data_IF_078945169348
#
_entry.id   IF_078945169348
#
_cell.length_a   1.000
_cell.length_b   1.000
_cell.length_c   1.000
_cell.angle_alpha   90.00
_cell.angle_beta   90.00
_cell.angle_gamma   90.00
#
_symmetry.space_group_name_H-M   'P 1'
#
loop_
_entity.id
_entity.type
_entity.pdbx_description
1 polymer ?
#
# COMPACT_ATOMS: atom_id res chain seq x y z
N UNK A 1 -22.20 2.63 -41.59
CA UNK A 1 -21.14 1.89 -41.18
C UNK A 1 -20.60 2.71 -39.67
N UNK A 2 -20.85 3.94 -39.84
CA UNK A 2 -20.64 4.15 -38.78
C UNK A 2 -21.41 4.15 -37.34
N UNK A 3 -23.01 3.98 -37.30
CA UNK A 3 -23.35 3.26 -36.47
C UNK A 3 -23.55 1.91 -36.05
N UNK A 4 -23.76 0.93 -37.61
CA UNK A 4 -23.67 -0.13 -37.03
C UNK A 4 -22.44 -0.79 -36.29
N UNK A 5 -20.89 -0.06 -36.50
CA UNK A 5 -19.94 0.03 -35.77
C UNK A 5 -19.86 0.25 -34.40
N UNK A 6 -20.37 1.45 -33.77
CA UNK A 6 -20.87 1.83 -32.69
C UNK A 6 -21.23 0.80 -32.10
N UNK A 7 -22.56 0.32 -32.54
CA UNK A 7 -23.59 -0.31 -31.89
C UNK A 7 -22.71 -1.94 -31.40
N UNK A 8 -21.87 -2.64 -32.58
CA UNK A 8 -21.00 -3.41 -32.38
C UNK A 8 -19.96 -3.33 -31.12
N UNK A 9 -19.66 -2.03 -31.08
CA UNK A 9 -18.38 -1.64 -30.25
C UNK A 9 -19.41 -1.84 -28.69
N UNK A 10 -20.69 -1.20 -28.95
CA UNK A 10 -21.08 -1.21 -27.55
C UNK A 10 -21.93 -2.77 -26.85
N UNK A 11 -21.69 -3.45 -28.02
CA UNK A 11 -22.64 -4.51 -27.52
C UNK A 11 -21.49 -5.55 -27.25
N UNK A 12 -20.10 -5.52 -27.75
CA UNK A 12 -18.93 -5.69 -27.20
C UNK A 12 -18.28 -5.73 -26.01
N UNK A 13 -18.49 -4.37 -25.22
CA UNK A 13 -17.97 -3.78 -23.47
C UNK A 13 -19.31 -3.99 -23.41
N UNK A 14 -20.45 -4.49 -23.65
CA UNK A 14 -21.47 -4.89 -22.41
C UNK A 14 -21.45 -6.07 -22.53
N UNK A 15 -21.06 -7.00 -23.64
CA UNK A 15 -20.19 -8.57 -23.35
C UNK A 15 -19.39 -8.69 -22.29
N UNK A 16 -18.18 -7.90 -22.94
CA UNK A 16 -17.23 -7.59 -21.86
C UNK A 16 -17.49 -7.43 -20.34
N UNK A 17 -18.36 -6.85 -19.94
CA UNK A 17 -19.02 -6.53 -18.60
C UNK A 17 -19.76 -7.45 -17.91
N UNK A 18 -20.33 -8.31 -18.91
CA UNK A 18 -20.92 -9.33 -18.53
C UNK A 18 -20.23 -10.77 -18.32
N UNK A 19 -19.07 -10.86 -18.90
CA UNK A 19 -18.33 -11.77 -18.29
C UNK A 19 -17.18 -11.59 -17.47
N UNK A 20 -16.92 -9.97 -17.06
CA UNK A 20 -16.24 -9.91 -16.25
C UNK A 20 -16.44 -10.49 -14.79
N UNK A 21 -17.26 -10.82 -14.16
CA UNK A 21 -17.95 -11.59 -12.91
C UNK A 21 -17.23 -12.99 -13.30
N UNK A 22 -16.87 -13.58 -14.16
CA UNK A 22 -16.58 -15.40 -14.12
C UNK A 22 -15.33 -14.98 -13.85
N UNK A 23 -14.42 -14.31 -13.94
CA UNK A 23 -12.78 -14.37 -14.23
C UNK A 23 -12.48 -13.47 -12.41
N UNK A 24 -13.34 -12.74 -12.02
CA UNK A 24 -12.81 -11.73 -10.83
C UNK A 24 -12.84 -12.70 -10.19
N UNK A 25 -11.83 -12.33 -8.95
CA UNK A 25 -11.92 -12.72 -7.42
C UNK A 25 -12.80 -13.37 -6.76
N UNK A 26 -13.17 -14.35 -6.09
CA UNK A 26 -14.16 -14.19 -5.10
C UNK A 26 -14.20 -13.45 -3.65
N UNK A 27 -15.00 -12.71 -3.49
CA UNK A 27 -14.80 -12.10 -2.32
C UNK A 27 -14.56 -12.68 -1.23
N UNK A 28 -13.30 -12.14 -0.17
CA UNK A 28 -13.46 -12.51 0.88
C UNK A 28 -14.66 -12.07 1.84
N UNK A 29 -14.95 -13.15 3.11
CA UNK A 29 -15.91 -12.63 3.87
C UNK A 29 -15.59 -11.90 5.03
N UNK A 30 -15.73 -10.84 5.73
CA UNK A 30 -14.91 -10.39 7.13
C UNK A 30 -14.96 -10.83 8.28
N UNK A 31 -17.10 -11.27 8.40
CA UNK A 31 -17.07 -12.11 9.86
C UNK A 31 -16.87 -12.99 10.21
N UNK A 32 -15.86 -13.10 11.32
CA UNK A 32 -14.90 -14.24 11.58
C UNK A 32 -14.02 -14.90 10.71
N UNK A 33 -13.45 -14.32 10.04
CA UNK A 33 -12.05 -13.99 9.28
C UNK A 33 -11.14 -13.27 10.40
N UNK A 34 -9.76 -14.34 10.27
CA UNK A 34 -8.68 -14.13 11.19
C UNK A 34 -8.05 -12.86 9.99
N UNK A 35 -7.87 -11.72 10.51
CA UNK A 35 -7.24 -10.01 9.91
C UNK A 35 -5.46 -10.11 10.87
N UNK A 36 -4.34 -10.35 9.97
CA UNK A 36 -3.39 -9.91 10.53
C UNK A 36 -3.05 -8.46 10.11
N UNK A 37 -2.33 -7.44 11.24
CA UNK A 37 -2.38 -6.27 10.61
C UNK A 37 -0.23 -6.20 11.09
N UNK A 38 0.47 -5.88 10.36
CA UNK A 38 2.01 -5.45 11.10
C UNK A 38 1.67 -3.92 11.01
N UNK A 39 2.30 -3.35 11.57
CA UNK A 39 2.34 -1.54 11.89
C UNK A 39 1.06 -1.69 12.30
N UNK A 40 0.36 -2.48 13.26
CA UNK A 40 -1.10 -2.25 13.04
C UNK A 40 -1.33 -1.07 14.91
N UNK A 41 -0.33 -0.99 15.51
CA UNK A 41 -0.41 0.51 16.60
C UNK A 41 -0.89 1.32 16.22
N UNK A 42 -0.44 1.70 14.93
CA UNK A 42 -0.75 3.70 14.62
C UNK A 42 -0.88 3.31 12.97
N UNK A 43 -1.27 4.89 12.72
CA UNK A 43 -1.30 5.01 11.21
C UNK A 43 -2.57 4.27 10.55
N UNK A 44 -2.37 3.98 9.01
CA UNK A 44 -3.03 3.32 8.36
C UNK A 44 -3.57 1.52 8.55
N UNK A 45 -2.13 1.06 9.61
CA UNK A 45 -2.28 0.24 9.47
C UNK A 45 -3.52 0.20 10.41
N UNK A 46 -3.37 0.63 11.96
CA UNK A 46 -4.53 0.81 12.74
C UNK A 46 -5.88 0.85 11.96
N UNK A 47 -5.97 1.93 10.98
CA UNK A 47 -7.25 2.29 10.88
C UNK A 47 -7.81 1.32 9.76
N UNK A 48 -6.86 0.36 9.20
CA UNK A 48 -7.17 -0.72 8.58
C UNK A 48 -7.68 -1.75 9.30
N UNK A 49 -7.38 -2.10 10.66
CA UNK A 49 -7.38 -3.04 11.81
C UNK A 49 -9.05 -2.74 12.37
N UNK A 50 -9.62 -1.21 12.71
CA UNK A 50 -10.80 -0.62 12.96
C UNK A 50 -11.53 -1.38 11.71
N UNK A 51 -11.57 -1.18 10.33
CA UNK A 51 -12.26 -1.10 9.18
C UNK A 51 -12.72 -3.01 9.49
N UNK A 52 -11.52 -3.40 9.01
CA UNK A 52 -11.90 -4.99 9.22
C UNK A 52 -12.39 -5.58 10.60
N UNK A 53 -12.19 -5.20 11.65
CA UNK A 53 -12.53 -5.19 12.91
C UNK A 53 -14.00 -4.68 12.90
N UNK A 54 -14.91 -3.52 12.26
CA UNK A 54 -16.26 -2.99 12.34
C UNK A 54 -16.70 -3.66 11.32
N UNK A 55 -16.32 -4.87 10.91
CA UNK A 55 -16.85 -6.01 9.28
C UNK A 55 -17.21 -7.18 10.44
N UNK A 56 -16.65 -7.41 11.43
CA UNK A 56 -16.81 -8.82 12.10
C UNK A 56 -15.57 -9.68 11.83
N UNK A 57 -14.72 -8.96 11.85
CA UNK A 57 -13.33 -9.90 12.15
C UNK A 57 -12.60 -9.92 13.20
N UNK A 58 -11.77 -10.90 13.31
CA UNK A 58 -10.66 -11.05 14.40
C UNK A 58 -9.87 -10.60 14.02
N UNK A 59 -8.56 -9.98 14.92
CA UNK A 59 -7.47 -9.53 14.61
C UNK A 59 -6.55 -9.36 15.39
N UNK A 60 -5.13 -9.72 14.94
CA UNK A 60 -3.83 -9.86 15.50
C UNK A 60 -3.20 -8.37 14.89
N UNK A 61 -2.58 -7.51 15.87
CA UNK A 61 -2.01 -6.60 15.68
C UNK A 61 -0.45 -7.12 15.80
N UNK A 62 0.15 -6.40 15.29
CA UNK A 62 1.61 -6.80 14.99
C UNK A 62 2.63 -5.26 14.97
N UNK A 63 3.13 -5.24 15.98
CA UNK A 63 4.37 -3.48 16.39
C UNK A 63 5.09 -4.00 17.07
N UNK A 64 6.00 -2.88 17.25
CA UNK A 64 7.37 -3.24 18.11
C UNK A 64 6.87 -2.50 19.54
N UNK A 65 5.79 -1.98 19.70
CA UNK A 65 6.03 -0.73 20.28
C UNK A 65 4.43 -1.48 21.29
N UNK A 66 4.40 -2.29 22.66
CA UNK A 66 3.95 -2.94 23.48
C UNK A 66 2.33 -1.66 24.22
N UNK A 67 2.95 -0.63 24.13
CA UNK A 67 2.11 -0.03 25.11
C UNK A 67 0.70 0.68 24.12
N UNK A 68 1.13 0.97 22.84
CA UNK A 68 0.78 1.44 21.75
C UNK A 68 -0.40 0.34 21.02
N UNK A 69 0.19 -0.98 20.95
CA UNK A 69 -0.28 -1.97 21.06
C UNK A 69 -2.05 -2.04 21.46
N UNK A 70 -1.48 -2.39 23.02
CA UNK A 70 -2.74 -2.53 23.83
C UNK A 70 -3.32 -0.95 24.13
N UNK A 71 -3.07 0.16 24.15
CA UNK A 71 -3.91 1.21 23.26
C UNK A 71 -4.77 1.41 21.81
N UNK A 72 -3.92 0.89 21.50
CA UNK A 72 -4.31 0.43 19.76
C UNK A 72 -5.79 -0.32 19.51
N UNK A 73 -5.40 -1.37 20.77
CA UNK A 73 -6.32 -2.50 20.99
C UNK A 73 -7.97 -2.18 21.72
N UNK A 74 -7.35 -1.54 22.95
CA UNK A 74 -8.81 -0.39 23.50
C UNK A 74 -9.52 0.25 22.17
N UNK A 75 -8.85 0.95 21.43
CA UNK A 75 -9.26 1.79 20.91
C UNK A 75 -10.59 0.67 19.50
N UNK A 76 -9.90 0.14 19.17
CA UNK A 76 -10.50 -1.01 18.40
C UNK A 76 -12.01 -1.51 18.73
N UNK A 77 -11.32 -2.37 19.84
CA UNK A 77 -12.49 -2.93 20.46
C UNK A 77 -13.87 -2.08 20.87
N UNK A 78 -14.13 -0.68 20.74
CA UNK A 78 -15.36 0.20 21.05
C UNK A 78 -16.17 -0.05 19.91
N UNK A 79 -15.71 -0.80 18.63
CA UNK A 79 -16.16 -1.07 17.40
C UNK A 79 -16.56 -2.46 17.26
N UNK A 80 -16.52 -3.38 18.23
CA UNK A 80 -17.36 -4.81 18.48
C UNK A 80 -18.40 -4.26 17.62
N UNK A 81 -19.08 -5.69 17.04
CA UNK A 81 -20.61 -5.95 16.90
C UNK A 81 -20.73 -7.21 16.79
N UNK A 82 -19.87 -7.89 17.91
CA UNK A 82 -20.19 -9.25 18.46
C UNK A 82 -19.41 -9.52 19.66
N UNK A 83 -20.02 -10.13 20.39
CA UNK A 83 -19.08 -10.43 21.36
C UNK A 83 -17.98 -12.01 21.35
N UNK A 84 -17.80 -12.63 20.04
CA UNK A 84 -17.09 -13.56 20.00
C UNK A 84 -15.64 -12.50 19.38
N UNK A 85 -16.15 -11.33 18.55
CA UNK A 85 -14.50 -10.40 18.30
C UNK A 85 -13.29 -9.84 18.88
N UNK A 86 -12.29 -11.29 18.82
CA UNK A 86 -11.37 -10.41 19.58
C UNK A 86 -10.04 -9.67 18.69
N UNK A 87 -9.70 -9.24 19.24
CA UNK A 87 -8.05 -8.43 19.32
C UNK A 87 -7.42 -8.98 19.96
N UNK A 88 -5.92 -9.62 19.12
CA UNK A 88 -4.86 -10.20 19.85
C UNK A 88 -4.05 -9.26 19.58
N UNK A 89 -2.92 -8.79 20.56
CA UNK A 89 -1.55 -8.16 20.01
C UNK A 89 -0.30 -8.83 20.15
N UNK A 90 0.62 -8.55 19.57
CA UNK A 90 1.98 -9.67 19.61
C UNK A 90 2.84 -8.34 19.71
N UNK A 91 3.86 -7.82 20.05
CA UNK A 91 4.85 -7.43 19.94
C UNK A 91 6.42 -8.22 19.36
N UNK A 92 6.51 -7.88 17.95
CA UNK A 92 7.95 -8.33 17.47
C UNK A 92 8.05 -7.20 16.49
N UNK A 93 9.67 -7.23 16.31
CA UNK A 93 10.25 -6.58 15.29
C UNK A 93 9.68 -7.70 14.08
N UNK A 94 9.12 -6.70 12.81
CA UNK A 94 9.31 -7.79 11.74
C UNK A 94 10.48 -7.61 10.76
N UNK A 95 11.30 -7.25 10.63
CA UNK A 95 12.69 -6.99 10.26
C UNK A 95 13.91 -7.69 10.38
N UNK A 96 13.61 -8.72 11.77
CA UNK A 96 15.15 -8.86 12.43
C UNK A 96 15.35 -9.89 11.74
N UNK A 97 13.99 -11.25 12.30
CA UNK A 97 14.13 -12.44 12.91
C UNK A 97 12.81 -13.28 11.98
N UNK A 98 13.02 -14.11 10.98
CA UNK A 98 12.31 -14.52 10.53
C UNK A 98 11.45 -15.53 11.58
N UNK A 99 12.25 -16.71 11.72
CA UNK A 99 11.73 -17.88 13.03
C UNK A 99 11.07 -17.23 14.16
N UNK A 100 11.65 -15.69 14.84
CA UNK A 100 10.73 -15.56 15.60
C UNK A 100 9.44 -14.78 14.84
N UNK A 101 9.46 -13.91 13.65
CA UNK A 101 8.12 -14.00 13.04
C UNK A 101 7.63 -15.28 12.70
N UNK A 102 7.59 -15.88 12.08
CA UNK A 102 6.76 -17.62 11.81
C UNK A 102 6.44 -17.92 13.52
N UNK A 103 7.05 -18.02 14.13
CA UNK A 103 6.85 -18.24 15.85
C UNK A 103 5.25 -17.38 15.98
N UNK A 104 5.51 -16.10 15.85
CA UNK A 104 4.29 -15.37 16.50
C UNK A 104 2.92 -15.52 15.58
N UNK A 105 3.08 -15.56 14.35
CA UNK A 105 2.13 -15.65 13.19
C UNK A 105 2.31 -17.32 13.62
N UNK A 106 2.64 -18.13 14.03
CA UNK A 106 1.64 -19.58 14.47
C UNK A 106 1.30 -19.64 15.33
N UNK A 107 1.37 -18.69 16.55
CA UNK A 107 0.78 -18.80 18.02
C UNK A 107 -0.15 -17.55 17.62
N UNK A 108 0.05 -16.69 16.73
CA UNK A 108 -1.62 -16.25 16.31
C UNK A 108 -2.73 -16.87 15.69
N UNK A 109 -2.54 -18.13 14.63
CA UNK A 109 -2.90 -19.02 14.02
C UNK A 109 -3.56 -20.30 15.40
N UNK A 110 -2.98 -19.74 15.87
CA UNK A 110 -3.44 -21.19 17.16
C UNK A 110 -4.69 -20.95 17.89
N UNK A 111 -4.29 -19.01 17.95
CA UNK A 111 -5.55 -18.58 18.85
C UNK A 111 -6.65 -18.11 18.46
N UNK A 112 -6.71 -17.61 16.67
CA UNK A 112 -7.94 -17.01 16.19
C UNK A 112 -8.23 -18.13 14.82
N UNK A 113 -7.21 -18.83 14.44
CA UNK A 113 -7.35 -19.43 13.41
C UNK A 113 -6.80 -19.64 12.05
N UNK A 114 -6.11 -19.92 10.81
CA UNK A 114 -5.56 -19.75 10.28
C UNK A 114 -5.62 -18.28 9.46
N UNK A 115 -4.74 -17.55 9.03
CA UNK A 115 -4.80 -15.93 8.88
C UNK A 115 -5.41 -16.45 7.31
N UNK A 116 -6.60 -15.33 7.51
CA UNK A 116 -7.60 -15.10 5.93
C UNK A 116 -6.81 -13.99 5.30
N UNK A 117 -6.06 -12.95 6.09
CA UNK A 117 -5.92 -11.67 5.59
C UNK A 117 -4.43 -11.24 6.33
N UNK A 118 -3.51 -11.13 5.63
CA UNK A 118 -2.57 -10.43 5.74
C UNK A 118 -2.26 -9.25 5.68
N UNK A 119 -2.25 -8.14 6.40
CA UNK A 119 -1.68 -6.59 5.96
C UNK A 119 -0.63 -6.64 6.52
N UNK A 120 0.58 -6.36 5.39
CA UNK A 120 1.96 -5.71 5.52
C UNK A 120 1.59 -4.16 5.27
N UNK A 121 1.75 -3.57 6.76
CA UNK A 121 1.65 -2.15 6.50
C UNK A 121 2.47 -1.86 7.94
N UNK A 122 3.48 -2.08 8.54
CA UNK A 122 5.04 -2.26 8.54
C UNK A 122 5.89 -1.59 8.18
N UNK A 123 6.49 -0.56 7.97
CA UNK A 123 6.81 0.87 7.59
C UNK A 123 7.94 1.54 7.98
N UNK A 124 8.58 2.84 7.43
CA UNK A 124 9.29 4.03 7.75
C UNK A 124 9.70 4.74 6.47
N UNK A 125 10.01 5.67 6.81
CA UNK A 125 10.40 6.81 5.42
C UNK A 125 11.76 7.47 6.38
N UNK A 126 12.38 7.60 5.32
CA UNK A 126 13.59 8.92 5.45
C UNK A 126 13.77 9.67 4.36
N UNK A 127 14.02 11.32 4.80
CA UNK A 127 13.41 11.88 3.26
C UNK A 127 14.97 12.70 3.47
N UNK A 128 15.74 13.35 2.45
CA UNK A 128 16.96 13.53 2.38
C UNK A 128 17.55 13.78 0.95
N UNK A 129 18.51 14.75 0.81
CA UNK A 129 19.59 14.41 -0.35
C UNK A 129 19.93 13.24 -0.53
N UNK A 130 20.67 12.65 -1.86
CA UNK A 130 21.26 10.95 -1.74
C UNK A 130 22.79 11.00 -1.01
N UNK A 131 23.32 12.13 -1.12
CA UNK A 131 25.06 12.62 -0.63
C UNK A 131 24.40 12.50 0.94
N UNK A 132 23.35 13.18 1.17
CA UNK A 132 23.26 13.59 3.23
C UNK A 132 22.49 12.69 4.13
N UNK A 133 21.88 11.38 2.76
CA UNK A 133 21.17 10.38 3.67
C UNK A 133 22.19 9.47 4.55
N UNK A 134 22.50 9.48 5.46
CA UNK A 134 23.36 8.48 6.03
C UNK A 134 23.48 7.02 5.69
N UNK A 135 24.71 5.99 5.16
CA UNK A 135 24.42 4.78 4.16
C UNK A 135 23.45 3.44 4.88
N UNK A 136 23.59 3.18 5.98
CA UNK A 136 23.22 2.69 6.76
C UNK A 136 21.51 2.53 6.93
N UNK A 137 20.98 4.36 6.83
CA UNK A 137 18.85 4.31 6.25
C UNK A 137 18.64 3.37 5.64
N UNK A 138 19.60 3.44 4.48
CA UNK A 138 19.44 2.60 3.25
C UNK A 138 19.00 0.85 3.42
N UNK A 139 20.41 0.47 4.32
CA UNK A 139 19.91 -0.98 4.58
C UNK A 139 18.70 -1.32 5.50
N UNK A 140 18.32 -0.05 6.48
CA UNK A 140 17.59 -0.32 7.63
C UNK A 140 16.34 -0.18 6.54
N UNK A 141 16.09 0.68 5.99
CA UNK A 141 14.95 0.79 5.13
C UNK A 141 13.92 -0.57 4.15
N UNK A 142 15.24 -1.28 3.99
CA UNK A 142 15.03 -2.56 3.13
C UNK A 142 14.70 -3.70 3.84
N UNK A 143 15.44 -3.60 5.00
CA UNK A 143 14.86 -4.45 6.23
C UNK A 143 13.60 -4.50 6.86
N UNK A 144 13.40 -3.12 7.35
CA UNK A 144 11.66 -3.12 7.38
C UNK A 144 10.83 -2.77 6.62
N UNK A 145 11.00 -1.87 5.21
CA UNK A 145 9.57 -1.89 4.62
C UNK A 145 9.20 -2.77 3.48
N UNK A 146 10.89 -3.97 3.57
CA UNK A 146 10.87 -4.85 2.30
C UNK A 146 10.89 -5.94 2.77
N UNK A 147 11.72 -6.46 3.87
CA UNK A 147 12.09 -7.95 4.34
C UNK A 147 10.93 -7.80 5.53
N UNK A 148 10.56 -7.23 5.61
CA UNK A 148 9.44 -6.69 7.05
C UNK A 148 8.01 -7.31 6.75
N UNK A 149 7.79 -7.11 5.28
CA UNK A 149 6.92 -7.42 4.37
C UNK A 149 7.10 -9.03 4.13
N UNK A 150 8.49 -9.51 3.59
CA UNK A 150 8.73 -11.34 3.48
C UNK A 150 8.10 -12.02 4.22
N UNK A 151 8.99 -11.61 5.32
CA UNK A 151 8.66 -12.61 7.03
C UNK A 151 7.43 -12.65 6.80
N UNK A 152 6.29 -11.68 6.82
CA UNK A 152 5.19 -12.26 7.53
C UNK A 152 4.27 -13.10 6.34
N UNK A 153 4.86 -12.92 5.04
CA UNK A 153 4.20 -13.41 3.78
C UNK A 153 4.48 -14.60 4.05
N UNK A 154 5.22 -14.83 4.19
CA UNK A 154 5.80 -16.17 3.88
C UNK A 154 5.47 -17.29 5.11
N UNK A 155 5.54 -16.52 6.25
CA UNK A 155 4.85 -17.20 7.44
C UNK A 155 3.59 -18.04 7.36
N UNK A 156 2.90 -17.97 6.37
CA UNK A 156 0.94 -17.94 5.88
C UNK A 156 1.09 -18.09 4.83
N UNK A 157 1.71 -17.76 4.08
CA UNK A 157 1.46 -18.61 2.49
C UNK A 157 1.37 -20.04 2.22
N UNK A 158 1.78 -20.83 2.91
CA UNK A 158 1.08 -21.78 2.92
C UNK A 158 -0.10 -22.81 3.24
N UNK A 159 -0.45 -22.27 4.59
CA UNK A 159 -1.48 -22.57 5.04
C UNK A 159 -3.06 -21.83 4.41
N UNK A 160 -2.88 -20.46 3.65
CA UNK A 160 -3.44 -19.96 2.30
C UNK A 160 -3.26 -20.67 1.14
N UNK A 161 -2.39 -21.17 0.88
CA UNK A 161 -2.16 -22.25 -0.25
C UNK A 161 -3.16 -24.03 -0.35
N UNK A 162 -2.77 -24.15 1.22
CA UNK A 162 -3.61 -25.43 1.11
C UNK A 162 -4.91 -25.19 1.43
N UNK A 163 -5.20 -24.65 1.98
CA UNK A 163 -7.06 -23.99 2.19
C UNK A 163 -7.45 -23.36 1.02
N UNK A 164 -6.42 -23.28 0.18
CA UNK A 164 -7.14 -22.59 -1.62
C UNK A 164 -8.05 -21.05 -1.10
N UNK A 165 -6.97 -20.28 -0.09
CA UNK A 165 -8.18 -19.24 0.55
C UNK A 165 -7.16 -17.94 1.37
N UNK A 166 -7.14 -16.96 0.91
CA UNK A 166 -5.96 -15.86 1.24
C UNK A 166 -6.06 -14.41 0.62
N UNK A 167 -5.40 -13.31 1.58
CA UNK A 167 -5.39 -12.16 0.99
C UNK A 167 -4.14 -11.55 1.93
N UNK A 168 -3.47 -10.86 0.52
CA UNK A 168 -2.05 -10.96 1.32
C UNK A 168 -1.83 -9.22 0.91
N UNK A 169 -1.91 -8.07 1.58
CA UNK A 169 -1.93 -6.88 1.39
C UNK A 169 -0.24 -6.15 1.34
N UNK A 170 0.02 -5.54 0.75
CA UNK A 170 1.37 -4.54 0.80
C UNK A 170 0.83 -3.51 0.76
N UNK A 171 1.18 -2.58 1.90
CA UNK A 171 0.94 -1.39 1.75
C UNK A 171 2.22 -0.34 1.41
N UNK A 172 2.09 -0.10 0.11
CA UNK A 172 3.24 0.70 -0.57
C UNK A 172 3.10 1.99 -0.64
N UNK A 173 3.28 3.06 -1.31
CA UNK A 173 3.12 3.85 -1.74
C UNK A 173 3.08 5.03 -2.94
N UNK A 174 2.45 5.41 -3.50
CA UNK A 174 2.39 6.59 -4.40
C UNK A 174 4.25 6.50 -5.07
N UNK A 175 4.86 6.92 -3.97
CA UNK A 175 6.29 6.75 -4.17
C UNK A 175 7.15 5.55 -4.33
N UNK A 176 6.41 4.67 -4.64
CA UNK A 176 6.38 2.95 -5.10
C UNK A 176 6.09 2.80 -6.53
N UNK A 177 5.56 4.25 -7.31
CA UNK A 177 5.48 3.94 -8.44
C UNK A 177 6.20 5.18 -9.17
N UNK A 178 6.47 6.18 -8.64
CA UNK A 178 7.29 7.15 -9.42
C UNK A 178 8.12 7.78 -8.44
N UNK A 179 9.16 8.09 -9.04
CA UNK A 179 10.47 8.60 -8.27
C UNK A 179 10.39 10.08 -7.87
N UNK A 180 10.88 10.56 -6.96
CA UNK A 180 10.30 11.71 -5.99
C UNK A 180 11.82 11.85 -5.66
N UNK A 181 12.13 13.10 -5.90
CA UNK A 181 12.93 13.95 -5.37
C UNK A 181 13.29 14.01 -3.95
N UNK A 182 14.24 13.42 -3.02
CA UNK A 182 14.38 13.20 -1.55
C UNK A 182 13.51 11.73 -1.30
N UNK A 183 13.62 11.26 -1.77
CA UNK A 183 13.23 9.92 -1.65
C UNK A 183 13.68 8.44 -2.19
N UNK A 184 15.09 8.69 -2.07
CA UNK A 184 16.04 7.87 -2.59
C UNK A 184 16.47 6.84 -1.68
N UNK A 185 15.98 7.05 -0.67
CA UNK A 185 16.09 5.73 0.49
C UNK A 185 14.86 5.29 0.44
N UNK A 186 14.00 5.71 0.54
CA UNK A 186 12.46 5.53 0.61
C UNK A 186 11.89 4.41 -0.80
N UNK A 187 11.76 5.47 -1.61
CA UNK A 187 11.44 4.66 -2.84
C UNK A 187 11.38 3.09 -3.50
N UNK A 188 12.92 3.17 -3.49
CA UNK A 188 13.61 1.50 -3.70
C UNK A 188 12.87 0.79 -3.15
N UNK A 189 12.43 0.66 -1.82
CA UNK A 189 12.20 -0.03 -1.05
C UNK A 189 10.38 -0.06 -0.99
N UNK A 190 9.61 1.09 -1.51
CA UNK A 190 8.27 0.38 -1.89
C UNK A 190 8.07 0.31 -3.22
N UNK A 191 9.08 0.53 -4.14
CA UNK A 191 9.34 -0.18 -5.85
C UNK A 191 9.50 -1.64 -5.20
N UNK A 192 10.11 -1.95 -4.82
CA UNK A 192 10.59 -3.66 -4.12
C UNK A 192 9.37 -4.30 -3.65
N UNK A 193 8.44 -4.00 -3.15
CA UNK A 193 7.41 -4.25 -2.96
C UNK A 193 6.00 -4.83 -3.95
N UNK A 194 6.32 -3.84 -5.17
CA UNK A 194 5.50 -4.04 -5.80
C UNK A 194 6.14 -5.27 -6.95
N UNK A 195 7.30 -5.16 -7.04
CA UNK A 195 7.90 -6.29 -7.47
C UNK A 195 7.63 -8.10 -7.07
N UNK A 196 7.72 -7.40 -5.55
CA UNK A 196 7.72 -8.94 -4.98
C UNK A 196 6.15 -9.44 -4.95
N UNK A 197 4.95 -8.30 -4.99
CA UNK A 197 3.76 -8.44 -5.37
C UNK A 197 3.12 -8.60 -6.94
N UNK A 198 3.98 -8.91 -7.66
CA UNK A 198 3.65 -9.21 -9.07
C UNK A 198 4.30 -10.93 -9.33
N UNK A 199 4.91 -10.75 -9.17
CA UNK A 199 6.26 -12.38 -8.45
C UNK A 199 5.05 -13.16 -7.70
N UNK A 200 4.68 -12.79 -6.47
CA UNK A 200 3.82 -13.66 -5.89
C UNK A 200 2.54 -13.73 -6.24
N UNK A 201 1.92 -12.87 -6.69
CA UNK A 201 0.59 -12.83 -7.28
C UNK A 201 0.58 -14.47 -8.36
N UNK A 202 1.40 -14.52 -9.18
CA UNK A 202 1.51 -15.39 -10.25
C UNK A 202 1.47 -16.82 -9.37
N UNK A 203 2.08 -16.93 -7.59
CA UNK A 203 2.60 -18.36 -7.31
C UNK A 203 1.47 -18.76 -6.72
N UNK A 204 0.65 -17.90 -6.40
CA UNK A 204 -0.60 -18.07 -5.56
C UNK A 204 -2.34 -18.06 -5.97
N UNK A 205 -1.85 -17.16 -6.91
CA UNK A 205 -3.11 -17.59 -8.20
C UNK A 205 -3.95 -18.32 -8.29
N UNK A 206 -3.40 -19.51 -8.56
CA UNK A 206 -3.78 -21.36 -9.17
C UNK A 206 -4.38 -22.23 -8.28
N UNK A 207 -3.79 -21.01 -6.33
CA UNK A 207 -4.65 -21.55 -5.14
C UNK A 207 -6.10 -20.43 -4.40
N UNK A 208 -6.08 -19.97 -5.44
CA UNK A 208 -7.28 -18.85 -5.27
C UNK A 208 -6.90 -17.90 -4.33
N UNK A 209 -5.62 -18.04 -3.69
CA UNK A 209 -5.17 -16.74 -3.18
C UNK A 209 -5.06 -15.32 -3.91
N UNK A 210 -4.83 -14.05 -3.36
CA UNK A 210 -4.93 -12.89 -4.09
C UNK A 210 -4.14 -11.75 -3.77
N UNK A 211 -3.04 -11.52 -3.47
CA UNK A 211 -2.35 -10.26 -3.37
C UNK A 211 -3.00 -8.67 -4.33
N UNK A 212 -2.89 -8.08 -3.02
CA UNK A 212 -3.09 -6.27 -3.01
C UNK A 212 -1.74 -5.61 -3.13
N UNK A 213 -1.76 -4.82 -3.85
CA UNK A 213 -1.25 -3.72 -3.32
C UNK A 213 -1.38 -2.39 -3.55
N UNK A 214 -1.15 -1.68 -2.33
CA UNK A 214 -2.00 0.12 -1.84
C UNK A 214 -0.80 0.78 -2.04
N UNK A 215 -1.37 1.54 -2.68
CA UNK A 215 -0.54 2.80 -3.05
C UNK A 215 -0.67 4.22 -2.37
N UNK A 216 -1.03 4.45 -0.96
CA UNK A 216 -1.40 5.79 -1.01
C UNK A 216 -0.54 6.74 -0.73
N UNK A 217 -1.35 8.09 -1.05
CA UNK A 217 -0.46 9.40 -0.88
C UNK A 217 -0.34 9.78 0.48
N UNK A 218 0.06 10.92 0.65
CA UNK A 218 0.75 11.58 1.93
C UNK A 218 -0.62 11.42 2.64
N UNK A 219 -0.49 10.68 3.57
CA UNK A 219 -2.05 10.59 4.61
C UNK A 219 -1.31 11.15 5.79
N UNK A 220 -3.08 11.66 6.65
CA UNK A 220 -2.72 12.47 8.12
C UNK A 220 -2.32 11.38 9.21
N UNK A 221 -0.98 10.89 9.10
CA UNK A 221 -0.80 10.14 10.50
C UNK A 221 0.48 10.84 11.19
N UNK A 222 1.13 10.02 13.05
CA UNK A 222 2.26 10.22 13.03
C UNK A 222 3.36 10.12 12.40
N UNK A 223 3.33 8.82 11.82
CA UNK A 223 4.66 8.34 10.53
C UNK A 223 5.01 9.61 9.93
N UNK A 224 3.94 10.44 9.16
CA UNK A 224 4.02 11.15 8.26
C UNK A 224 4.07 12.69 8.78
N UNK A 225 4.20 12.93 9.62
CA UNK A 225 4.34 14.43 10.32
C UNK A 225 5.72 13.87 10.73
N UNK A 226 6.25 12.61 11.60
CA UNK A 226 7.86 12.84 11.61
C UNK A 226 8.65 12.87 10.51
N UNK A 227 8.20 12.32 9.37
CA UNK A 227 8.91 12.36 8.01
C UNK A 227 8.95 13.93 7.23
N UNK A 228 7.98 14.42 7.52
CA UNK A 228 7.96 15.89 7.54
C UNK A 228 9.01 16.80 7.99
N UNK A 229 9.54 16.59 8.60
CA UNK A 229 10.36 17.13 9.59
C UNK A 229 11.70 17.13 9.31
N UNK A 230 11.89 16.36 8.20
CA UNK A 230 13.30 16.46 7.71
C UNK A 230 13.31 16.65 5.88
N UNK A 231 12.14 16.68 5.70
CA UNK A 231 11.74 16.93 4.06
C UNK A 231 12.36 18.06 3.56
N UNK A 232 12.85 17.66 1.88
CA UNK A 232 13.69 18.87 1.97
C UNK A 232 12.44 19.76 1.25
N UNK A 233 12.76 21.18 0.79
CA UNK A 233 11.79 22.22 0.35
C UNK A 233 11.30 21.79 -0.69
N UNK A 234 12.43 20.88 -1.66
CA UNK A 234 12.11 20.35 -3.01
C UNK A 234 10.91 19.04 -3.10
N UNK A 235 10.66 18.48 -1.70
CA UNK A 235 10.34 17.55 -1.55
C UNK A 235 8.85 17.82 -1.05
N UNK A 236 8.60 19.02 -0.22
CA UNK A 236 7.62 19.64 0.00
C UNK A 236 6.40 20.24 -1.18
N UNK A 237 7.22 20.86 -1.76
CA UNK A 237 6.88 22.05 -2.98
C UNK A 237 6.05 21.10 -3.68
N UNK A 238 6.56 20.03 -3.58
CA UNK A 238 6.49 18.68 -4.96
C UNK A 238 5.12 17.94 -4.41
N UNK A 239 4.99 17.65 -3.09
CA UNK A 239 3.79 17.24 -2.16
C UNK A 239 2.74 17.93 -1.95
N UNK A 240 2.44 18.90 -1.65
CA UNK A 240 1.92 20.15 -1.68
C UNK A 240 0.65 20.36 -3.07
N UNK A 241 1.05 19.68 -4.26
CA UNK A 241 0.29 19.70 -5.55
C UNK A 241 -0.98 18.68 -5.17
N UNK A 242 -0.72 18.06 -4.04
CA UNK A 242 -1.78 16.72 -3.42
C UNK A 242 -1.88 16.99 -2.10
N UNK A 243 -3.31 16.56 -1.94
CA UNK A 243 -3.84 17.06 -0.42
C UNK A 243 -3.92 15.40 0.14
N UNK A 244 -3.46 16.04 1.49
CA UNK A 244 -3.37 14.79 2.47
C UNK A 244 -4.62 14.22 2.71
N UNK A 245 -4.52 12.66 2.71
CA UNK A 245 -5.93 12.23 2.62
C UNK A 245 -5.80 11.85 4.47
N UNK A 246 -7.24 11.44 4.57
CA UNK A 246 -7.41 10.98 6.24
C UNK A 246 -7.44 9.18 6.55
N UNK A 247 -6.40 9.17 6.71
CA UNK A 247 -6.29 7.70 7.47
C UNK A 247 -7.18 6.45 7.44
N UNK A 248 -8.37 6.66 8.03
CA UNK A 248 -9.96 6.08 7.82
C UNK A 248 -10.17 6.01 6.08
N UNK A 249 -9.98 7.10 5.80
CA UNK A 249 -10.56 6.98 3.84
C UNK A 249 -9.11 6.29 3.71
N UNK A 250 -8.25 5.98 3.16
CA UNK A 250 -7.29 5.17 2.99
C UNK A 250 -7.50 3.68 3.63
N UNK A 251 -7.72 3.87 4.52
CA UNK A 251 -8.00 2.07 5.18
C UNK A 251 -9.31 1.52 4.45
N UNK A 252 -10.14 2.29 4.22
CA UNK A 252 -11.59 1.43 3.61
C UNK A 252 -10.92 1.76 2.08
N UNK A 253 -10.64 2.43 1.25
CA UNK A 253 -10.32 1.89 -0.05
C UNK A 253 -9.15 0.79 0.25
N UNK A 254 -8.23 0.67 0.80
CA UNK A 254 -7.67 -0.61 1.08
C UNK A 254 -8.31 -1.78 1.31
N UNK A 255 -9.31 -2.28 2.30
CA UNK A 255 -10.05 -3.25 3.03
C UNK A 255 -10.89 -3.76 2.08
N UNK A 256 -11.66 -2.62 1.40
CA UNK A 256 -12.53 -2.48 -0.06
C UNK A 256 -11.87 -3.45 -1.41
N UNK A 257 -10.42 -3.15 -1.66
CA UNK A 257 -9.68 -3.83 -2.46
C UNK A 257 -9.07 -5.12 -2.19
N UNK A 258 -8.70 -5.20 -1.05
CA UNK A 258 -8.22 -6.38 -0.76
C UNK A 258 -9.24 -7.46 -0.70
N UNK A 259 -10.40 -6.66 -0.28
CA UNK A 259 -11.74 -8.26 0.21
C UNK A 259 -11.77 -8.32 -1.24
N UNK A 260 -12.21 -7.65 -2.58
CA UNK A 260 -12.35 -8.31 -3.55
C UNK A 260 -11.41 -8.86 -4.64
N UNK A 261 -10.32 -8.75 -3.71
CA UNK A 261 -8.75 -9.44 -4.52
C UNK A 261 -8.39 -8.36 -5.87
N UNK A 262 -8.54 -7.01 -5.53
CA UNK A 262 -8.25 -6.14 -6.02
C UNK A 262 -6.40 -5.94 -6.81
N UNK A 263 -5.84 -5.74 -7.70
CA UNK A 263 -4.20 -6.18 -7.24
C UNK A 263 -3.92 -4.88 -6.92
N UNK A 264 -4.35 -3.76 -7.55
CA UNK A 264 -3.88 -1.90 -7.26
C UNK A 264 -5.01 -1.55 -6.45
N UNK A 265 -4.55 -1.22 -5.47
CA UNK A 265 -5.64 -0.16 -4.40
C UNK A 265 -4.85 1.42 -4.43
N UNK A 266 -5.87 2.46 -4.94
CA UNK A 266 -4.93 3.61 -5.36
C UNK A 266 -6.01 4.70 -4.68
N UNK A 267 -5.67 5.66 -4.34
CA UNK A 267 -6.96 6.56 -3.40
C UNK A 267 -6.72 7.72 -3.98
N UNK A 268 -7.99 8.59 -4.51
CA UNK A 268 -8.32 9.56 -5.17
C UNK A 268 -8.46 9.39 -6.43
N UNK A 269 -8.12 10.52 -7.45
CA UNK A 269 -8.17 10.72 -8.74
C UNK A 269 -6.27 10.46 -9.24
N UNK A 270 -5.54 11.08 -8.58
CA UNK A 270 -4.18 11.47 -8.75
C UNK A 270 -3.43 9.87 -8.79
N UNK A 271 -4.13 9.00 -7.38
CA UNK A 271 -3.54 7.97 -7.19
C UNK A 271 -4.16 6.95 -8.33
N UNK A 272 -5.52 6.74 -8.71
CA UNK A 272 -6.00 6.49 -10.06
C UNK A 272 -5.43 6.47 -11.08
N UNK A 273 -5.38 7.66 -11.27
CA UNK A 273 -4.23 8.27 -12.80
C UNK A 273 -2.82 7.37 -12.77
N UNK A 274 -2.33 7.83 -11.53
CA UNK A 274 -0.78 6.78 -11.68
C UNK A 274 -0.48 5.27 -11.79
N UNK A 275 -2.03 4.82 -10.98
CA UNK A 275 -1.85 3.42 -11.32
C UNK A 275 -2.10 3.07 -12.46
N UNK A 276 -3.10 3.75 -13.49
CA UNK A 276 -2.93 3.14 -14.60
C UNK A 276 -1.95 3.48 -15.72
N UNK A 277 -1.15 4.73 -15.17
CA UNK A 277 0.22 5.22 -16.33
C UNK A 277 1.19 3.81 -15.60
N UNK A 278 1.37 3.61 -14.70
CA UNK A 278 2.10 2.41 -14.47
C UNK A 278 1.56 1.17 -13.96
N UNK A 279 0.65 0.86 -14.69
CA UNK A 279 0.04 -0.42 -14.57
C UNK A 279 1.07 -1.72 -15.43
N UNK A 280 1.83 -0.87 -16.69
CA UNK A 280 2.79 -1.76 -16.91
C UNK A 280 2.09 -3.51 -17.63
N UNK A 281 2.83 -4.31 -17.30
CA UNK A 281 2.66 -5.73 -16.82
C UNK A 281 1.87 -6.61 -15.78
N UNK A 282 1.24 -5.31 -14.79
CA UNK A 282 0.64 -5.80 -13.25
C UNK A 282 -0.37 -6.15 -13.91
N UNK A 283 -1.20 -7.28 -12.71
CA UNK A 283 -1.94 -8.12 -13.00
C UNK A 283 -3.69 -7.56 -13.25
N UNK A 284 -4.19 -7.97 -13.99
CA UNK A 284 -5.77 -7.30 -14.09
C UNK A 284 -6.39 -8.10 -13.09
N UNK A 285 -7.45 -7.67 -12.57
CA UNK A 285 -8.68 -8.35 -11.42
C UNK A 285 -9.90 -8.04 -12.62
N UNK A 286 -10.25 -7.70 -13.66
CA UNK A 286 -11.55 -7.39 -14.35
C UNK A 286 -10.85 -7.02 -15.65
N UNK A 287 -11.74 -7.72 -16.76
CA UNK A 287 -11.89 -6.96 -18.44
C UNK A 287 -11.86 -5.67 -18.22
N UNK A 288 -12.96 -4.92 -17.42
CA UNK A 288 -13.39 -3.41 -17.34
C UNK A 288 -11.67 -2.90 -16.71
N UNK A 289 -11.06 -3.21 -15.83
CA UNK A 289 -9.81 -2.55 -15.14
C UNK A 289 -9.28 -2.60 -16.76
N UNK A 290 -8.83 -3.62 -17.08
CA UNK A 290 -7.99 -3.89 -18.68
C UNK A 290 -8.37 -3.05 -19.53
N UNK A 291 -10.01 -2.40 -19.81
CA UNK A 291 -10.46 -2.12 -20.80
C UNK A 291 -9.97 -0.20 -20.64
N UNK A 292 -10.16 0.27 -19.03
CA UNK A 292 -9.86 1.51 -18.47
C UNK A 292 -8.50 1.77 -19.32
N UNK A 293 -7.85 0.69 -18.33
CA UNK A 293 -6.06 1.14 -19.12
C UNK A 293 -5.80 1.51 -20.35
N UNK A 294 -6.00 0.45 -20.97
CA UNK A 294 -5.98 0.81 -22.63
C UNK A 294 -6.30 2.02 -23.26
N UNK A 295 -7.82 2.43 -22.77
CA UNK A 295 -8.44 3.98 -23.46
C UNK A 295 -7.50 5.18 -22.69
N UNK A 296 -7.48 4.91 -21.24
CA UNK A 296 -6.97 6.29 -20.72
C UNK A 296 -5.53 6.62 -20.71
N UNK A 297 -4.62 5.24 -20.91
CA UNK A 297 -3.63 5.30 -20.58
C UNK A 297 -2.35 6.44 -21.62
N UNK A 298 -3.05 6.98 -22.64
CA UNK A 298 -1.99 7.68 -23.35
C UNK A 298 -2.75 9.23 -23.19
N UNK A 299 -3.49 9.44 -22.37
CA UNK A 299 -4.10 10.38 -22.22
C UNK A 299 -3.65 10.73 -20.99
N UNK A 300 -3.35 10.16 -19.88
CA UNK A 300 -3.13 10.19 -18.67
C UNK A 300 -1.47 10.83 -18.70
N UNK A 301 -1.14 9.73 -19.91
CA UNK A 301 0.66 10.36 -20.18
C UNK A 301 1.10 11.75 -20.84
N UNK A 302 0.02 12.10 -21.22
CA UNK A 302 0.08 13.46 -21.51
C UNK A 302 -0.42 14.33 -20.29
N UNK A 303 -1.02 13.98 -19.49
CA UNK A 303 -1.16 14.88 -18.11
C UNK A 303 0.17 14.88 -17.35
N UNK A 304 0.99 13.12 -17.23
CA UNK A 304 1.97 12.90 -16.48
C UNK A 304 3.17 14.02 -17.16
N UNK A 305 3.12 13.95 -18.43
CA UNK A 305 4.73 15.16 -18.97
C UNK A 305 4.33 15.99 -18.13
N UNK A 306 3.02 17.34 -17.98
CA UNK A 306 2.95 18.08 -17.10
C UNK A 306 3.63 17.87 -16.15
N UNK A 307 3.17 17.33 -15.14
CA UNK A 307 3.21 17.10 -13.42
C UNK A 307 4.89 16.62 -13.60
N UNK A 308 5.76 16.03 -14.87
CA UNK A 308 6.69 16.05 -14.78
C UNK A 308 7.67 17.02 -14.63
N UNK A 309 7.16 17.96 -15.80
CA UNK A 309 7.72 19.61 -16.25
C UNK A 309 7.77 20.59 -15.02
N UNK A 310 6.31 20.58 -14.10
CA UNK A 310 6.58 20.75 -13.20
C UNK A 310 7.24 20.90 -11.88
N UNK A 311 7.98 19.73 -11.97
CA UNK A 311 8.59 18.98 -10.64
C UNK A 311 9.52 19.26 -10.98
N UNK A 312 10.37 19.40 -12.25
CA UNK A 312 11.76 19.58 -12.58
C UNK A 312 11.31 21.15 -12.54
N UNK A 313 10.76 21.97 -13.03
CA UNK A 313 10.77 23.52 -12.57
C UNK A 313 10.67 24.23 -11.03
N UNK A 314 10.07 22.66 -10.12
CA UNK A 314 10.47 23.30 -8.63
C UNK A 314 11.98 22.91 -8.27
N UNK A 315 12.24 21.67 -8.65
CA UNK A 315 13.72 21.58 -8.25
C UNK A 315 14.67 22.45 -8.56
N UNK A 316 14.35 22.84 -10.07
CA UNK A 316 15.57 23.99 -10.64
C UNK A 316 15.58 25.50 -9.67
N UNK A 317 14.22 26.07 -9.11
CA UNK A 317 13.81 27.06 -9.23
C UNK A 317 14.53 27.07 -7.39
N UNK A 318 14.46 25.57 -6.55
CA UNK A 318 14.80 25.79 -5.05
C UNK A 318 16.52 25.46 -5.41
N UNK A 319 17.04 25.00 -6.31
CA UNK A 319 18.56 25.10 -6.62
C UNK A 319 19.01 25.99 -6.92
N UNK A 320 18.72 27.55 -7.84
CA UNK A 320 18.74 28.50 -8.04
C UNK A 320 18.94 29.47 -7.08
N UNK A 321 17.70 29.18 -5.65
CA UNK A 321 17.43 30.09 -4.70
C UNK A 321 18.70 29.59 -3.80
N UNK A 322 19.01 28.53 -3.78
CA UNK A 322 19.81 28.34 -2.76
C UNK A 322 21.67 28.71 -3.35
N UNK A 323 21.63 28.45 -4.41
CA UNK A 323 22.93 29.48 -5.13
C UNK A 323 23.06 30.71 -4.59
N UNK A 324 21.93 31.77 -4.74
CA UNK A 324 21.62 32.91 -4.42
C UNK A 324 22.00 32.78 -3.24
N UNK A 325 21.71 32.38 -2.11
CA UNK A 325 21.78 32.71 -0.93
C UNK A 325 23.48 32.39 -0.23
N UNK A 326 23.99 31.48 -1.11
CA UNK A 326 25.46 31.07 -0.32
C UNK A 326 26.24 32.37 -1.13
N UNK A 327 25.68 32.89 -2.51
CA UNK A 327 26.68 33.56 -2.96
C UNK A 327 25.95 35.41 -2.16
N UNK A 328 25.15 35.56 -1.78
CA UNK A 328 24.94 36.43 -0.40
C UNK A 328 25.86 36.59 0.83
N UNK A 329 26.09 35.10 1.24
CA UNK A 329 26.88 35.00 2.67
C UNK A 329 27.93 35.09 2.78
N UNK A 330 28.52 34.99 0.72
CA UNK A 330 30.04 34.99 0.43
C UNK A 330 30.25 36.61 0.57
N UNK A 331 29.36 37.45 0.33
CA UNK A 331 29.51 39.08 -0.10
C UNK A 331 29.39 39.67 1.51
N UNK A 332 28.91 38.97 2.43
CA UNK A 332 29.11 40.03 3.57
C UNK A 332 29.97 39.55 4.34
#
# INVERSE_FOLDING_TARGET
MLLLAAAFIVAFVLLLYMVSPLISPKSLKLPGAHVVVTGGSSGIGKCIAIECYKQGAFITLIARDENKLLQTKKEIEKYSVNDKQVVLCISVDVSKDYEQVENVLKQAQEKLGPVDMLVNCAGTSVTGKFEDIEVNSFERLMAVNYLGSVYPSRAVIATMKERRMGRIVFVSSQAGQLGLFGYTAYSPTKFALRGLAEALQMEVKPYNVYVTVAYPPDTDTPGFAEESKTKPLETKLISETSSVCQAEQVARVIVKDAIQGNFNSSVGSDGYMLSILTSGMSPVTSITEGLQQVVCMGIFRIIGLFYLGSFDSIVRRCMMQREKSESADKTE
#
